data_IF_843824793769
#
_entry.id   IF_843824793769
#
_cell.length_a   1.000
_cell.length_b   1.000
_cell.length_c   1.000
_cell.angle_alpha   90.00
_cell.angle_beta   90.00
_cell.angle_gamma   90.00
#
_symmetry.space_group_name_H-M   'P 1'
#
loop_
_entity.id
_entity.type
_entity.pdbx_description
1 polymer ?
#
# COMPACT_ATOMS: atom_id res chain seq x y z
N UNK A 1 -11.74 -8.67 10.65
CA UNK A 1 -10.82 -7.89 9.01
C UNK A 1 -9.28 -8.42 9.15
N UNK A 2 -8.69 -8.36 10.02
CA UNK A 2 -7.02 -8.90 10.12
C UNK A 2 -6.96 -10.01 9.80
N UNK A 3 -7.82 -11.40 10.22
CA UNK A 3 -7.93 -12.57 10.37
C UNK A 3 -7.82 -12.89 8.35
N UNK A 4 -8.23 -12.09 7.70
CA UNK A 4 -9.42 -12.40 6.29
C UNK A 4 -10.30 -13.33 6.05
N UNK A 5 -11.22 -12.98 6.99
CA UNK A 5 -12.43 -13.20 7.20
C UNK A 5 -13.41 -12.37 6.89
N UNK A 6 -14.54 -12.85 6.30
CA UNK A 6 -15.68 -11.62 6.21
C UNK A 6 -16.14 -10.97 7.44
N UNK A 7 -16.50 -9.61 7.31
CA UNK A 7 -16.63 -8.81 8.17
C UNK A 7 -17.46 -7.56 7.65
N UNK A 8 -18.11 -7.25 8.29
CA UNK A 8 -18.62 -5.55 8.07
C UNK A 8 -17.42 -4.17 9.33
N UNK A 9 -17.32 -3.01 7.77
CA UNK A 9 -16.89 -2.17 9.24
C UNK A 9 -17.99 -1.69 10.17
N UNK A 10 -17.36 -2.21 10.92
CA UNK A 10 -18.16 -1.19 12.18
C UNK A 10 -18.10 -0.35 13.00
N UNK A 11 -18.83 0.60 13.88
CA UNK A 11 -18.69 1.91 14.38
C UNK A 11 -17.09 2.37 14.74
N UNK A 12 -16.16 1.25 15.56
CA UNK A 12 -15.58 1.70 16.04
C UNK A 12 -14.39 1.89 14.58
N UNK A 13 -14.38 0.86 13.60
CA UNK A 13 -13.53 1.34 12.22
C UNK A 13 -13.79 2.00 11.84
N UNK A 14 -15.09 2.33 11.55
CA UNK A 14 -15.71 3.83 10.93
C UNK A 14 -14.72 5.00 11.61
N UNK A 15 -14.65 5.09 13.01
CA UNK A 15 -14.66 6.58 13.55
C UNK A 15 -12.90 6.25 13.77
N UNK A 16 -12.21 4.98 13.42
CA UNK A 16 -10.08 4.99 12.92
C UNK A 16 -10.73 5.81 11.81
N UNK A 17 -10.96 5.18 10.95
CA UNK A 17 -10.88 5.62 9.28
C UNK A 17 -11.24 7.34 9.40
N UNK A 18 -11.92 8.07 9.97
CA UNK A 18 -12.07 9.34 10.02
C UNK A 18 -11.02 9.80 10.49
N UNK A 19 -10.86 9.35 11.98
CA UNK A 19 -9.33 10.12 12.69
C UNK A 19 -8.11 10.12 11.91
N UNK A 20 -7.81 8.69 10.82
CA UNK A 20 -6.40 8.75 9.98
C UNK A 20 -6.77 9.96 9.04
N UNK A 21 -7.83 9.86 8.21
CA UNK A 21 -8.29 10.64 7.16
C UNK A 21 -8.09 12.42 7.39
N UNK A 22 -8.07 12.82 8.79
CA UNK A 22 -7.78 13.86 9.04
C UNK A 22 -6.45 14.29 9.50
N UNK A 23 -5.69 13.13 9.52
CA UNK A 23 -4.16 13.18 10.02
C UNK A 23 -3.76 13.27 8.45
N UNK A 24 -4.25 12.34 7.68
CA UNK A 24 -3.66 12.54 6.19
C UNK A 24 -3.81 13.87 5.87
N UNK A 25 -4.63 14.81 5.66
CA UNK A 25 -5.42 15.45 5.08
C UNK A 25 -4.36 17.08 5.74
N UNK A 26 -3.71 16.73 6.81
CA UNK A 26 -2.86 17.64 7.90
C UNK A 26 -1.65 17.43 6.64
N UNK A 27 -1.39 15.98 6.80
CA UNK A 27 0.20 16.03 5.92
C UNK A 27 -0.24 16.33 4.39
N UNK A 28 -1.05 16.20 3.96
CA UNK A 28 -0.74 16.40 2.16
C UNK A 28 -1.91 17.82 1.93
N UNK A 29 -1.66 18.51 3.13
CA UNK A 29 -1.57 20.30 3.12
C UNK A 29 -0.26 21.01 3.85
N UNK A 30 0.60 20.30 4.47
CA UNK A 30 1.50 20.51 5.00
C UNK A 30 2.81 21.08 4.08
N UNK A 31 3.71 21.78 5.09
CA UNK A 31 4.49 22.99 4.18
C UNK A 31 5.57 21.73 3.67
N UNK A 32 6.22 21.82 2.31
CA UNK A 32 7.32 20.73 2.20
C UNK A 32 8.28 20.56 2.75
N UNK A 33 8.78 22.37 3.14
CA UNK A 33 9.83 22.15 3.94
C UNK A 33 10.12 22.03 5.10
N UNK A 34 9.16 21.87 6.14
CA UNK A 34 8.58 21.39 7.14
C UNK A 34 8.92 19.77 7.43
N UNK A 35 10.35 19.34 7.36
CA UNK A 35 10.49 18.17 7.34
C UNK A 35 10.46 17.03 8.60
N UNK A 36 10.36 17.72 9.99
CA UNK A 36 10.32 17.70 10.73
C UNK A 36 9.05 17.18 11.20
N UNK A 37 7.86 18.01 11.17
CA UNK A 37 6.26 17.91 10.88
C UNK A 37 6.15 16.60 10.35
N UNK A 38 6.44 16.39 9.20
CA UNK A 38 5.93 15.90 8.01
C UNK A 38 6.39 14.30 8.78
N UNK A 39 7.83 14.29 9.36
CA UNK A 39 8.45 12.99 9.78
C UNK A 39 7.16 12.43 10.79
N UNK A 40 7.03 13.49 12.05
CA UNK A 40 6.34 13.21 12.74
C UNK A 40 4.71 12.63 12.23
N UNK A 41 4.05 13.27 11.29
CA UNK A 41 2.61 13.22 11.13
C UNK A 41 3.07 11.26 10.01
N UNK A 42 3.76 11.17 9.92
CA UNK A 42 3.49 9.77 8.76
C UNK A 42 4.24 8.83 10.10
N UNK A 43 4.91 9.10 11.15
CA UNK A 43 5.12 8.18 12.28
C UNK A 43 3.40 8.23 13.36
N UNK A 44 2.57 9.02 13.23
CA UNK A 44 1.25 9.32 13.87
C UNK A 44 0.39 8.61 12.76
N UNK A 45 0.48 8.45 11.45
CA UNK A 45 -0.67 8.11 10.14
C UNK A 45 -0.39 6.17 10.39
N UNK A 46 0.73 6.15 10.18
CA UNK A 46 1.34 4.51 9.90
C UNK A 46 1.84 3.85 10.83
N UNK A 47 1.24 2.60 10.72
CA UNK A 47 2.11 1.51 12.09
C UNK A 47 3.75 1.76 12.69
N UNK A 48 4.26 1.56 11.24
CA UNK A 48 5.75 1.97 11.79
C UNK A 48 6.44 2.48 10.18
N UNK A 49 7.25 3.56 10.76
CA UNK A 49 8.15 4.07 10.01
C UNK A 49 9.29 4.07 9.91
N UNK A 50 10.04 3.54 9.30
CA UNK A 50 11.40 3.35 8.85
C UNK A 50 12.52 4.73 9.05
N UNK A 51 13.26 5.00 8.99
CA UNK A 51 14.56 5.85 9.24
C UNK A 51 14.21 7.00 7.47
N UNK A 52 14.32 8.18 7.25
CA UNK A 52 14.64 8.95 6.27
C UNK A 52 13.48 8.06 4.48
N UNK A 53 12.59 7.63 5.45
CA UNK A 53 10.97 7.41 4.42
C UNK A 53 10.65 8.84 4.20
N UNK A 54 10.35 8.73 2.54
CA UNK A 54 9.61 9.80 2.38
C UNK A 54 8.50 9.63 1.45
N UNK A 55 7.40 10.45 1.61
CA UNK A 55 6.17 9.84 1.33
C UNK A 55 5.60 11.48 0.16
N UNK A 56 5.71 11.41 -0.82
CA UNK A 56 5.45 12.84 -1.61
C UNK A 56 3.62 12.67 -1.40
N UNK A 57 3.00 14.11 -0.77
CA UNK A 57 1.73 14.28 -0.99
C UNK A 57 1.14 15.01 -1.98
N UNK A 58 -0.27 14.45 -2.62
CA UNK A 58 -0.88 13.85 -1.91
C UNK A 58 -1.21 12.61 -1.97
N UNK A 59 -1.56 11.36 -0.79
CA UNK A 59 -2.04 10.26 -0.70
C UNK A 59 -3.16 9.98 -0.11
N UNK A 60 -3.42 8.67 -0.35
CA UNK A 60 -4.43 8.11 0.67
C UNK A 60 -4.35 6.99 1.17
N UNK A 61 -4.86 6.92 2.53
CA UNK A 61 -4.96 5.69 3.52
C UNK A 61 -6.45 5.39 4.15
N UNK A 62 -6.57 3.80 4.15
CA UNK A 62 -7.78 3.66 5.07
C UNK A 62 -7.70 4.20 6.49
N UNK A 63 -6.56 3.31 6.86
CA UNK A 63 -6.43 2.90 8.40
C UNK A 63 -5.07 3.18 9.08
N UNK A 64 -4.06 3.38 7.87
CA UNK A 64 -2.72 4.01 8.19
C UNK A 64 -1.85 2.61 9.50
N UNK A 65 -2.37 2.23 10.19
CA UNK A 65 -2.10 1.38 11.31
C UNK A 65 -2.16 -0.39 10.87
N UNK A 66 -2.16 -0.14 10.12
CA UNK A 66 -1.87 -1.98 9.04
C UNK A 66 -0.99 -1.63 7.98
N UNK A 67 -0.43 -0.45 8.04
CA UNK A 67 1.04 -0.32 6.57
C UNK A 67 2.19 0.46 7.59
N UNK A 68 3.17 -0.97 7.21
CA UNK A 68 4.42 -0.38 7.58
C UNK A 68 5.35 -0.34 6.62
N UNK A 69 6.20 0.73 6.68
CA UNK A 69 7.17 1.19 5.91
C UNK A 69 8.75 1.27 5.95
N UNK A 70 9.57 -0.03 5.33
CA UNK A 70 10.92 0.27 5.68
C UNK A 70 11.64 1.53 5.13
N UNK A 71 12.90 1.78 5.84
CA UNK A 71 13.99 2.69 6.21
C UNK A 71 14.46 3.04 4.49
N UNK A 72 14.42 4.25 4.05
CA UNK A 72 14.86 4.70 2.71
C UNK A 72 13.50 4.41 1.96
N UNK A 73 12.61 4.14 2.08
CA UNK A 73 11.75 3.93 0.80
C UNK A 73 10.90 5.00 0.95
N UNK A 74 11.05 5.36 -0.57
CA UNK A 74 10.99 6.86 -1.37
C UNK A 74 9.23 6.36 -2.30
N UNK A 75 8.41 7.31 -1.74
CA UNK A 75 7.01 6.95 -2.42
C UNK A 75 6.41 8.22 -2.67
N UNK A 76 5.82 8.07 -4.20
CA UNK A 76 6.07 9.61 -5.01
C UNK A 76 4.11 9.55 -4.89
N UNK A 77 3.96 10.76 -5.64
CA UNK A 77 2.79 11.63 -5.82
C UNK A 77 1.47 10.28 -5.56
N UNK A 78 0.37 10.49 -4.95
CA UNK A 78 -1.04 9.97 -5.15
C UNK A 78 -0.93 7.96 -5.33
N UNK A 79 0.15 7.74 -4.20
CA UNK A 79 -0.29 6.59 -3.30
C UNK A 79 -0.91 6.19 -2.86
N UNK A 80 -2.00 5.72 -2.83
CA UNK A 80 -3.14 4.42 -2.73
C UNK A 80 -2.62 3.67 -1.29
N UNK A 81 -3.48 3.63 -0.68
CA UNK A 81 -2.96 2.36 0.71
C UNK A 81 -4.91 1.85 1.22
N UNK A 82 -4.73 1.14 0.36
CA UNK A 82 -6.36 0.49 1.03
C UNK A 82 -5.95 -0.96 1.93
N UNK A 83 -5.71 -0.17 2.92
CA UNK A 83 -4.96 -1.21 4.28
C UNK A 83 -6.35 -1.67 5.13
N UNK A 84 -7.20 -2.45 4.67
CA UNK A 84 -7.46 -3.06 5.66
C UNK A 84 -7.10 -4.61 5.94
N UNK A 85 -6.29 -4.37 5.42
CA UNK A 85 -5.84 -6.13 6.04
C UNK A 85 -3.73 -5.02 5.98
N UNK A 86 -2.82 -6.27 6.50
CA UNK A 86 -1.22 -5.38 6.21
C UNK A 86 -0.70 -5.04 5.36
N UNK A 87 -0.27 -4.12 5.02
CA UNK A 87 0.63 -3.63 4.08
C UNK A 87 1.82 -3.60 4.54
N UNK A 88 3.38 -4.37 4.31
CA UNK A 88 4.39 -4.15 4.83
C UNK A 88 5.01 -4.13 3.49
N UNK A 89 5.95 -2.67 3.86
CA UNK A 89 6.61 -2.34 2.46
C UNK A 89 8.21 -2.34 2.82
N UNK A 90 9.71 -2.94 2.76
CA UNK A 90 10.51 -3.56 2.69
C UNK A 90 11.18 -1.53 2.73
N UNK A 91 12.70 -2.02 2.85
CA UNK A 91 13.87 -1.37 2.83
C UNK A 91 14.17 -0.90 1.51
N UNK A 92 14.54 0.38 1.33
CA UNK A 92 14.98 0.81 -0.13
C UNK A 92 14.20 0.73 -0.74
N UNK A 93 12.86 0.49 -1.23
CA UNK A 93 12.06 0.86 -2.34
C UNK A 93 11.96 2.33 -2.75
N UNK A 94 11.21 1.99 -4.19
CA UNK A 94 11.58 3.30 -4.74
C UNK A 94 9.67 2.69 -5.78
N UNK A 95 9.09 3.59 -5.00
CA UNK A 95 7.53 3.68 -5.48
C UNK A 95 7.64 4.67 -6.25
N UNK A 96 7.18 4.46 -7.52
CA UNK A 96 6.50 5.92 -8.74
C UNK A 96 4.67 6.07 -8.36
N UNK A 97 4.51 7.58 -9.02
CA UNK A 97 3.37 8.22 -8.70
C UNK A 97 2.26 7.04 -9.25
N UNK A 98 1.24 7.30 -8.42
CA UNK A 98 -0.28 6.62 -8.75
C UNK A 98 0.03 5.30 -8.47
N UNK A 99 1.01 4.12 -7.53
CA UNK A 99 1.25 3.45 -7.12
C UNK A 99 0.06 2.94 -6.26
N UNK A 100 -1.33 1.86 -6.21
CA UNK A 100 -2.19 1.47 -5.43
C UNK A 100 -1.90 0.17 -4.80
N UNK A 101 -2.10 -0.04 -3.44
CA UNK A 101 -2.53 -1.21 -2.66
C UNK A 101 -3.76 -1.68 -2.27
N UNK A 102 -3.54 -2.51 -2.45
CA UNK A 102 -5.35 -2.93 -2.59
C UNK A 102 -5.30 -4.17 -1.77
N UNK A 103 -5.57 -4.38 -0.63
CA UNK A 103 -5.66 -5.56 0.35
C UNK A 103 -7.26 -6.08 0.53
N UNK A 104 -7.68 -4.90 0.51
CA UNK A 104 -9.22 -5.36 0.34
C UNK A 104 -10.19 -5.97 -0.83
N UNK A 105 -10.87 -6.95 -0.87
CA UNK A 105 -11.68 -7.82 -1.38
C UNK A 105 -13.50 -8.15 -1.27
N UNK A 106 -14.34 -8.05 -2.03
CA UNK A 106 -15.92 -8.23 -2.26
C UNK A 106 -16.02 -9.81 -2.38
N UNK A 107 -16.83 -10.32 -2.01
CA UNK A 107 -17.78 -11.66 -2.20
C UNK A 107 -18.14 -12.11 -3.54
N UNK A 108 -17.58 -12.72 -4.42
CA UNK A 108 -17.41 -12.75 -5.81
C UNK A 108 -19.56 -13.02 -5.93
N UNK A 109 -19.93 -14.08 -5.08
CA UNK A 109 -21.64 -13.97 -5.00
C UNK A 109 -22.07 -12.69 -5.07
N UNK A 110 -23.30 -12.09 -5.52
CA UNK A 110 -23.64 -11.04 -5.59
C UNK A 110 -24.89 -10.54 -4.26
N UNK A 111 -25.11 -11.88 -4.26
CA UNK A 111 -26.17 -11.87 -2.43
C UNK A 111 -25.86 -11.39 -1.34
N UNK A 112 -24.64 -12.37 -1.23
CA UNK A 112 -22.76 -11.89 -0.08
C UNK A 112 -22.88 -10.51 -0.13
N UNK A 113 -22.49 -10.19 -1.24
CA UNK A 113 -21.48 -8.74 -1.74
C UNK A 113 -22.69 -7.69 -1.48
N UNK A 114 -23.54 -7.79 -1.39
CA UNK A 114 -25.09 -7.16 -1.16
C UNK A 114 -25.04 -6.89 0.21
N UNK A 115 -24.77 -7.90 1.12
CA UNK A 115 -25.10 -7.50 2.24
C UNK A 115 -24.15 -6.94 3.31
N UNK A 116 -23.15 -5.74 2.37
CA UNK A 116 -21.65 -5.32 2.93
C UNK A 116 -20.95 -6.18 3.27
N UNK A 117 -20.85 -7.59 3.40
CA UNK A 117 -19.61 -7.95 4.17
C UNK A 117 -18.54 -7.81 2.55
N UNK A 118 -17.36 -8.14 3.44
CA UNK A 118 -16.03 -7.57 3.14
C UNK A 118 -14.82 -8.51 3.44
N UNK A 119 -13.90 -8.75 2.80
CA UNK A 119 -12.57 -9.74 3.61
C UNK A 119 -11.42 -8.72 2.88
N UNK A 120 -10.11 -8.74 3.44
CA UNK A 120 -8.68 -8.62 3.27
C UNK A 120 -7.86 -9.55 3.43
N UNK A 121 -6.97 -9.35 2.46
CA UNK A 121 -5.48 -10.21 2.90
C UNK A 121 -4.34 -9.34 2.61
N UNK A 122 -3.17 -9.47 3.04
CA UNK A 122 -2.54 -8.72 3.23
C UNK A 122 -1.44 -8.70 1.91
N UNK A 123 -0.54 -7.49 1.76
CA UNK A 123 0.41 -6.88 0.90
C UNK A 123 1.85 -7.45 1.67
N UNK A 124 2.82 -7.71 0.97
CA UNK A 124 4.01 -7.68 1.50
C UNK A 124 4.75 -7.23 -0.08
N UNK A 125 5.97 -6.53 0.66
CA UNK A 125 6.53 -5.88 -0.90
C UNK A 125 8.20 -5.82 -0.18
N UNK A 126 8.94 -6.95 -1.00
CA UNK A 126 10.34 -7.03 -0.03
C UNK A 126 11.39 -5.69 -0.43
N UNK A 127 12.48 -5.94 0.07
CA UNK A 127 13.31 -4.73 -0.10
C UNK A 127 13.65 -4.71 -1.69
N UNK A 128 14.77 -3.03 -1.75
CA UNK A 128 14.65 -2.55 -2.89
C UNK A 128 14.01 -3.01 -4.22
N UNK A 129 12.55 -2.87 -3.80
CA UNK A 129 12.00 -3.33 -5.10
C UNK A 129 11.79 -1.69 -5.73
N UNK A 130 11.03 -1.74 -7.16
CA UNK A 130 10.80 -0.39 -8.11
C UNK A 130 9.45 -1.21 -8.94
N UNK A 131 8.53 -0.46 -8.10
CA UNK A 131 7.21 -0.56 -8.31
C UNK A 131 6.60 1.35 -9.58
N UNK A 132 6.64 0.86 -10.85
CA UNK A 132 6.33 1.74 -11.77
C UNK A 132 5.12 2.13 -11.54
N UNK A 133 5.40 3.51 -12.39
CA UNK A 133 3.53 4.32 -11.93
C UNK A 133 2.24 3.87 -12.52
N UNK A 134 1.69 4.34 -11.67
CA UNK A 134 0.22 3.04 -11.84
C UNK A 134 0.53 1.74 -11.59
N UNK A 135 1.03 1.30 -11.00
CA UNK A 135 1.27 -0.41 -10.59
C UNK A 135 -0.29 -0.37 -9.12
N UNK A 136 -0.69 -1.46 -9.95
CA UNK A 136 -1.89 -2.18 -8.49
C UNK A 136 -1.58 -3.66 -8.17
N UNK A 137 -1.45 -3.41 -7.26
CA UNK A 137 -0.75 -4.30 -6.31
C UNK A 137 -2.23 -5.02 -5.59
N UNK A 138 -2.76 -6.26 -6.21
CA UNK A 138 -4.17 -7.03 -5.51
C UNK A 138 -3.86 -7.56 -4.23
N UNK A 139 -5.02 -8.04 -3.78
CA UNK A 139 -5.27 -8.79 -2.02
C UNK A 139 -3.89 -10.01 -2.06
N UNK A 140 -2.98 -10.01 -0.85
CA UNK A 140 -2.80 -11.31 -1.00
C UNK A 140 -1.41 -11.84 -1.48
N UNK A 141 -1.30 -10.39 -2.54
CA UNK A 141 -0.14 -10.08 -3.57
C UNK A 141 1.68 -9.94 -2.45
N UNK A 142 2.69 -11.02 -2.65
CA UNK A 142 3.92 -10.76 -2.35
C UNK A 142 4.76 -10.52 -3.24
N UNK A 143 5.08 -9.27 -3.53
CA UNK A 143 6.62 -8.94 -4.41
C UNK A 143 8.04 -9.51 -3.83
N UNK A 144 9.03 -10.36 -4.21
CA UNK A 144 10.30 -10.57 -3.61
C UNK A 144 11.00 -8.87 -3.90
N UNK A 145 12.35 -9.34 -3.02
CA UNK A 145 13.62 -8.43 -3.25
C UNK A 145 14.12 -8.41 -4.71
N UNK A 146 14.74 -7.08 -4.64
CA UNK A 146 15.16 -6.23 -5.92
C UNK A 146 13.98 -6.32 -7.15
N UNK A 147 13.12 -6.77 -7.00
CA UNK A 147 11.88 -7.32 -7.89
C UNK A 147 11.51 -5.61 -9.02
N UNK A 148 11.20 -5.31 -9.92
CA UNK A 148 11.25 -4.30 -10.66
C UNK A 148 9.61 -4.76 -11.46
N UNK A 149 8.78 -4.18 -11.40
CA UNK A 149 7.62 -4.10 -11.50
C UNK A 149 7.12 -3.16 -13.09
N UNK A 150 6.92 -3.32 -14.02
CA UNK A 150 6.96 -1.93 -14.98
C UNK A 150 5.70 -1.47 -14.56
N UNK A 151 5.36 0.31 -15.50
CA UNK A 151 4.25 0.71 -15.23
C UNK A 151 3.17 0.46 -15.81
N UNK A 152 1.94 0.68 -14.75
CA UNK A 152 0.53 0.14 -15.54
C UNK A 152 0.41 -1.16 -15.29
N UNK A 153 1.33 -1.98 -14.93
CA UNK A 153 1.01 -3.46 -14.39
C UNK A 153 -0.07 -3.59 -13.34
N UNK A 154 -0.84 -4.61 -13.53
CA UNK A 154 -1.70 -5.12 -12.37
C UNK A 154 -1.33 -6.55 -12.30
N UNK A 155 -0.82 -6.33 -10.35
CA UNK A 155 0.06 -7.75 -10.22
C UNK A 155 -1.14 -8.25 -9.17
N UNK A 156 -1.64 -9.44 -9.80
CA UNK A 156 -2.44 -10.25 -9.29
C UNK A 156 -2.04 -11.48 -8.81
N UNK A 157 -1.02 -11.55 -8.74
CA UNK A 157 -0.17 -13.10 -8.01
C UNK A 157 0.65 -12.21 -7.52
N UNK A 158 1.68 -13.11 -6.85
CA UNK A 158 2.89 -13.05 -6.13
C UNK A 158 4.09 -13.22 -7.22
N UNK A 159 5.50 -12.55 -7.12
CA UNK A 159 6.49 -12.75 -7.87
C UNK A 159 7.74 -12.60 -7.25
N UNK A 160 8.78 -13.87 -7.57
CA UNK A 160 9.74 -14.11 -6.90
C UNK A 160 10.49 -13.09 -7.08
N UNK A 161 11.44 -13.01 -6.04
CA UNK A 161 12.69 -11.79 -6.23
C UNK A 161 13.72 -11.78 -7.60
N UNK A 162 14.17 -10.53 -7.79
CA UNK A 162 15.16 -10.29 -8.90
C UNK A 162 14.15 -10.92 -10.14
N UNK A 163 13.54 -10.10 -10.70
CA UNK A 163 12.95 -10.25 -11.46
C UNK A 163 12.07 -8.91 -12.10
N UNK A 164 11.51 -9.35 -13.13
CA UNK A 164 11.29 -7.60 -14.25
C UNK A 164 9.70 -8.48 -14.59
N UNK A 165 8.86 -7.60 -14.32
CA UNK A 165 7.30 -8.31 -14.42
C UNK A 165 6.38 -6.92 -14.90
N UNK A 166 6.18 -6.86 -15.86
CA UNK A 166 4.68 -5.83 -16.70
C UNK A 166 3.80 -6.61 -17.23
N UNK A 167 2.80 -5.50 -17.32
CA UNK A 167 1.61 -6.23 -18.14
C UNK A 167 0.39 -6.57 -17.34
N UNK A 168 -0.61 -6.12 -17.44
CA UNK A 168 -2.14 -6.55 -17.04
C UNK A 168 -2.64 -7.75 -17.60
N UNK A 169 -2.49 -8.88 -17.18
CA UNK A 169 -2.09 -9.11 -15.36
C UNK A 169 -0.44 -9.30 -15.51
N UNK A 170 -0.07 -9.13 -14.84
CA UNK A 170 1.27 -8.45 -14.58
C UNK A 170 2.41 -10.23 -14.85
N UNK A 171 3.19 -10.18 -15.71
CA UNK A 171 3.88 -11.50 -16.22
C UNK A 171 5.86 -11.29 -15.76
N UNK A 172 6.41 -12.30 -15.10
CA UNK A 172 7.39 -12.22 -15.37
C UNK A 172 8.47 -11.89 -16.51
N UNK A 173 9.11 -11.21 -17.26
CA UNK A 173 9.48 -11.46 -18.34
C UNK A 173 10.59 -11.25 -18.89
N UNK A 174 11.63 -11.52 -17.62
CA UNK A 174 13.18 -11.94 -17.22
C UNK A 174 13.57 -11.81 -16.14
N UNK A 175 14.73 -12.44 -15.06
CA UNK A 175 15.62 -12.25 -14.14
C UNK A 175 16.49 -11.10 -14.57
N UNK A 176 16.38 -10.20 -13.19
CA UNK A 176 17.60 -9.60 -13.35
C UNK A 176 18.46 -9.63 -12.26
N UNK A 177 19.32 -9.03 -12.04
CA UNK A 177 20.50 -9.12 -11.51
C UNK A 177 21.17 -7.91 -10.97
#
# INVERSE_FOLDING_TARGET
MLAGELYIADAALQAEQILVQQRVLEYNQSNPADTEKRTALLQDIFDDVGERVTVRPPFHVDYGSNTSIGARTFINFNAVFLDCNKITIGEDCQIAPGVQFYTATHPLDSKTRKSGLESAHPITIGNNVWLGGNVIICPGVTIGDNTVVGAGAVVTKSLPANVLAVGNPARVIREIS
#
